data_IF_956438056038
#
_entry.id   IF_956438056038
#
_cell.length_a   1.000
_cell.length_b   1.000
_cell.length_c   1.000
_cell.angle_alpha   90.00
_cell.angle_beta   90.00
_cell.angle_gamma   90.00
#
_symmetry.space_group_name_H-M   'P 1'
#
loop_
_entity.id
_entity.type
_entity.pdbx_description
1 polymer ?
#
# COMPACT_ATOMS: atom_id res chain seq x y z
N UNK A 1 -43.66 19.28 -11.03
CA UNK A 1 -43.35 17.57 -10.64
C UNK A 1 -44.63 16.74 -11.64
N UNK A 2 -45.42 17.67 -12.13
CA UNK A 2 -46.35 16.38 -13.23
C UNK A 2 -45.19 15.91 -14.32
N UNK A 3 -44.73 17.29 -14.67
CA UNK A 3 -44.06 17.33 -16.09
C UNK A 3 -42.74 16.10 -16.02
N UNK A 4 -41.80 16.12 -14.81
CA UNK A 4 -41.23 14.98 -14.30
C UNK A 4 -41.61 13.94 -14.20
N UNK A 5 -42.34 13.65 -13.54
CA UNK A 5 -42.91 12.25 -13.66
C UNK A 5 -43.30 11.38 -14.99
N UNK A 6 -44.06 12.44 -15.74
CA UNK A 6 -44.61 11.94 -17.28
C UNK A 6 -43.30 11.85 -18.12
N UNK A 7 -42.14 12.20 -17.83
CA UNK A 7 -41.14 12.08 -18.73
C UNK A 7 -40.51 11.07 -18.24
N UNK A 8 -40.50 10.48 -16.45
CA UNK A 8 -39.83 9.32 -16.28
C UNK A 8 -40.73 8.24 -16.98
N UNK A 9 -42.12 8.10 -16.73
CA UNK A 9 -42.53 6.91 -17.07
C UNK A 9 -42.69 7.16 -18.59
N UNK A 10 -42.57 7.98 -19.40
CA UNK A 10 -42.37 7.91 -20.89
C UNK A 10 -40.73 7.06 -20.99
N UNK A 11 -39.79 7.57 -20.84
CA UNK A 11 -38.78 7.11 -20.40
C UNK A 11 -38.80 5.32 -20.03
N UNK A 12 -39.28 5.09 -19.46
CA UNK A 12 -39.23 3.68 -18.60
C UNK A 12 -40.21 2.74 -19.81
N UNK A 13 -40.93 3.92 -20.45
CA UNK A 13 -42.00 2.83 -21.83
C UNK A 13 -41.09 2.73 -22.82
N UNK A 14 -40.16 3.64 -22.95
CA UNK A 14 -39.34 2.98 -23.91
C UNK A 14 -38.34 2.25 -23.66
N UNK A 15 -37.31 2.53 -22.50
CA UNK A 15 -36.69 0.93 -22.18
C UNK A 15 -37.66 0.02 -22.30
N UNK A 16 -38.77 -0.76 -21.56
CA UNK A 16 -39.64 -2.08 -21.91
C UNK A 16 -39.80 -2.17 -23.63
N UNK A 17 -40.04 -1.18 -24.08
CA UNK A 17 -39.91 -1.48 -25.58
C UNK A 17 -38.94 -1.91 -26.09
N UNK A 18 -37.78 -1.97 -25.68
CA UNK A 18 -36.10 -1.94 -26.59
C UNK A 18 -35.58 -2.29 -25.60
N UNK A 19 -35.61 -3.49 -24.54
CA UNK A 19 -35.40 -4.12 -23.65
C UNK A 19 -33.67 -5.01 -23.77
N UNK A 20 -33.69 -5.28 -24.99
CA UNK A 20 -31.70 -6.08 -24.73
C UNK A 20 -30.90 -4.13 -25.20
N UNK A 21 -31.25 -3.74 -26.39
CA UNK A 21 -30.44 -2.32 -26.44
C UNK A 21 -30.42 -1.77 -24.97
N UNK A 22 -31.59 -1.11 -24.35
CA UNK A 22 -31.30 -0.67 -22.69
C UNK A 22 -30.83 -1.45 -22.27
N UNK A 23 -30.86 -2.36 -21.79
CA UNK A 23 -30.16 -3.01 -20.97
C UNK A 23 -28.69 -3.01 -21.59
N UNK A 24 -28.55 -2.88 -22.65
CA UNK A 24 -26.63 -3.31 -22.54
C UNK A 24 -25.91 -2.13 -23.07
N UNK A 25 -26.45 -0.74 -22.89
CA UNK A 25 -26.55 0.54 -23.00
C UNK A 25 -26.18 1.07 -21.03
N UNK A 26 -27.42 0.66 -20.80
CA UNK A 26 -26.96 1.01 -18.90
C UNK A 26 -26.26 0.49 -18.68
N UNK A 27 -25.97 -1.06 -18.73
CA UNK A 27 -24.87 -2.24 -18.49
C UNK A 27 -23.21 -1.42 -19.32
N UNK A 28 -23.31 -0.73 -20.54
CA UNK A 28 -21.55 -0.32 -20.42
C UNK A 28 -21.59 1.02 -19.61
N UNK A 29 -22.52 1.81 -19.42
CA UNK A 29 -22.00 2.86 -18.18
C UNK A 29 -22.09 2.25 -16.87
N UNK A 30 -22.93 1.13 -16.35
CA UNK A 30 -22.53 1.25 -14.77
C UNK A 30 -21.04 0.16 -14.66
N UNK A 31 -21.14 -0.60 -15.87
CA UNK A 31 -20.27 -1.27 -15.99
C UNK A 31 -19.09 -0.35 -15.93
N UNK A 32 -18.51 0.63 -16.60
CA UNK A 32 -17.71 2.08 -16.92
C UNK A 32 -17.35 2.49 -15.61
N UNK A 33 -18.21 2.78 -14.75
CA UNK A 33 -18.52 3.30 -13.11
C UNK A 33 -18.08 2.58 -12.08
N UNK A 34 -18.24 1.51 -12.51
CA UNK A 34 -18.35 -0.11 -11.35
C UNK A 34 -17.31 -0.32 -11.39
N UNK A 35 -16.39 -0.20 -12.82
CA UNK A 35 -14.99 -0.41 -12.60
C UNK A 35 -13.76 0.39 -12.26
N UNK A 36 -13.95 1.50 -12.36
CA UNK A 36 -13.43 2.77 -12.03
C UNK A 36 -13.38 2.63 -10.81
N UNK A 37 -14.61 2.54 -10.24
CA UNK A 37 -14.61 2.51 -8.71
C UNK A 37 -13.72 1.22 -8.03
N UNK A 38 -14.19 0.55 -8.48
CA UNK A 38 -13.25 -1.09 -8.28
C UNK A 38 -11.73 -0.64 -8.16
N UNK A 39 -11.40 -0.43 -9.51
CA UNK A 39 -10.15 -0.51 -9.29
C UNK A 39 -9.13 0.52 -8.56
N UNK A 40 -10.47 1.77 -8.57
CA UNK A 40 -9.68 2.40 -7.56
C UNK A 40 -9.23 2.18 -6.06
N UNK A 41 -10.89 1.42 -5.80
CA UNK A 41 -10.64 0.62 -4.83
C UNK A 41 -9.64 -0.38 -3.99
N UNK A 42 -9.27 -1.02 -5.20
CA UNK A 42 -8.05 -2.61 -5.22
C UNK A 42 -6.92 -1.65 -5.09
N UNK A 43 -6.90 -0.65 -5.87
CA UNK A 43 -5.74 0.29 -5.86
C UNK A 43 -4.76 0.75 -4.78
N UNK A 44 -6.33 1.65 -4.17
CA UNK A 44 -6.05 2.21 -2.52
C UNK A 44 -5.76 0.81 -1.42
N UNK A 45 -6.31 -0.32 -1.43
CA UNK A 45 -6.75 -1.46 -0.93
C UNK A 45 -4.88 -1.92 -1.04
N UNK A 46 -4.23 -2.30 -2.21
CA UNK A 46 -2.77 -2.28 -2.63
C UNK A 46 -1.96 -1.16 -2.12
N UNK A 47 -1.96 -0.07 -2.04
CA UNK A 47 -1.34 1.08 -1.45
C UNK A 47 -1.40 0.89 0.36
N UNK A 48 -2.76 0.69 0.61
CA UNK A 48 -2.40 0.81 2.00
C UNK A 48 -1.89 -0.12 2.84
N UNK A 49 -2.24 -1.29 2.01
CA UNK A 49 -1.19 -2.04 2.40
C UNK A 49 -0.05 -2.46 2.45
N UNK A 50 0.73 -2.74 1.42
CA UNK A 50 1.95 -2.40 1.18
C UNK A 50 2.70 -1.04 1.67
N UNK A 51 2.07 0.22 2.44
CA UNK A 51 2.57 1.15 3.30
C UNK A 51 1.95 0.46 4.42
N UNK A 52 1.72 -0.06 5.03
CA UNK A 52 0.92 -1.03 6.35
C UNK A 52 2.59 -2.13 6.60
N UNK A 53 2.79 -2.58 5.46
CA UNK A 53 3.59 -3.78 5.78
C UNK A 53 5.13 -3.01 5.63
N UNK A 54 6.00 -1.97 4.88
CA UNK A 54 6.77 -1.37 4.97
C UNK A 54 6.76 -0.38 6.35
N UNK A 55 5.76 0.44 7.38
CA UNK A 55 5.70 0.66 8.30
C UNK A 55 5.86 -0.34 9.19
N UNK A 56 5.90 -1.62 9.53
CA UNK A 56 5.99 -2.93 10.25
C UNK A 56 7.40 -2.90 10.66
N UNK A 57 8.16 -2.37 9.53
CA UNK A 57 9.58 -2.47 9.69
C UNK A 57 10.27 -0.98 10.29
N UNK A 58 9.15 -0.47 10.93
CA UNK A 58 10.04 1.03 11.42
C UNK A 58 9.71 2.08 10.12
N UNK A 59 9.49 3.54 10.50
CA UNK A 59 9.75 4.70 9.84
C UNK A 59 11.05 5.10 10.12
N UNK A 60 11.48 5.17 8.55
CA UNK A 60 12.33 5.78 7.97
C UNK A 60 13.39 5.42 8.47
N UNK A 61 13.95 4.09 7.62
CA UNK A 61 15.02 3.01 8.74
C UNK A 61 15.69 2.45 7.47
N UNK A 62 17.37 2.70 7.28
CA UNK A 62 18.05 2.33 6.25
C UNK A 62 18.47 0.83 7.21
N UNK A 63 18.64 -0.43 6.95
CA UNK A 63 18.82 -1.42 7.34
C UNK A 63 20.20 -1.83 6.62
N UNK A 64 21.79 -1.90 7.61
CA UNK A 64 22.89 -1.32 6.80
C UNK A 64 23.81 -2.75 6.69
N UNK A 65 23.84 -3.63 6.06
CA UNK A 65 24.78 -4.97 6.15
C UNK A 65 25.81 -5.12 5.92
N UNK A 66 26.53 -3.72 5.93
CA UNK A 66 27.87 -3.43 5.44
C UNK A 66 28.27 -3.73 3.74
N UNK A 67 29.20 -4.28 3.30
CA UNK A 67 29.56 -3.99 2.04
C UNK A 67 30.93 -4.94 1.65
N UNK A 68 31.79 -4.95 0.18
CA UNK A 68 32.28 -5.45 -0.39
C UNK A 68 33.24 -4.15 -0.67
N UNK A 69 34.63 -4.12 -0.33
CA UNK A 69 35.70 -3.39 -0.14
C UNK A 69 36.11 -3.94 -1.66
N UNK A 70 36.31 -2.65 -2.51
CA UNK A 70 36.95 -2.60 -4.04
C UNK A 70 38.27 -3.28 -4.08
N UNK A 71 38.44 -4.04 -4.93
CA UNK A 71 39.66 -4.62 -5.20
C UNK A 71 40.95 -3.51 -5.34
N UNK A 72 41.85 -3.52 -4.60
CA UNK A 72 43.03 -2.54 -5.28
C UNK A 72 43.52 -2.97 -6.71
N UNK A 73 43.60 -1.43 -7.17
CA UNK A 73 44.42 -1.77 -8.58
C UNK A 73 46.01 -1.92 -8.53
N UNK A 74 46.38 -3.28 -9.03
CA UNK A 74 47.57 -4.34 -8.85
C UNK A 74 47.21 -5.04 -8.36
N UNK A 75 46.48 -5.45 -7.03
CA UNK A 75 46.55 -6.71 -6.31
C UNK A 75 45.69 -7.62 -7.24
N UNK A 76 45.93 -8.89 -6.90
CA UNK A 76 44.94 -10.27 -7.91
C UNK A 76 43.82 -10.47 -6.87
N UNK A 77 43.81 -9.35 -5.44
CA UNK A 77 42.63 -9.61 -4.63
C UNK A 77 41.27 -8.99 -5.29
N UNK A 78 40.46 -10.14 -5.02
CA UNK A 78 38.97 -9.72 -5.54
C UNK A 78 38.18 -9.22 -4.99
N UNK A 79 37.24 -8.40 -4.96
CA UNK A 79 36.37 -7.98 -3.89
C UNK A 79 36.42 -8.96 -2.87
N UNK A 80 36.42 -8.22 -1.75
CA UNK A 80 36.27 -8.77 -0.34
C UNK A 80 35.16 -8.16 0.54
N UNK A 81 33.97 -8.93 1.13
CA UNK A 81 33.25 -8.82 1.66
C UNK A 81 33.78 -8.65 2.85
N UNK A 82 33.21 -7.35 3.65
CA UNK A 82 33.86 -7.00 4.93
C UNK A 82 32.37 -7.10 5.87
N UNK A 83 32.42 -7.21 7.33
CA UNK A 83 31.51 -7.20 7.96
C UNK A 83 31.75 -6.03 8.60
N UNK A 84 30.50 -5.76 9.05
CA UNK A 84 30.61 -4.53 10.36
C UNK A 84 31.00 -4.72 11.47
N UNK A 85 31.41 -3.71 12.47
CA UNK A 85 32.25 -4.35 13.33
C UNK A 85 31.45 -2.93 14.93
N UNK A 86 31.59 -3.36 15.78
CA UNK A 86 30.90 -2.57 16.77
C UNK A 86 31.70 -1.02 16.93
N UNK A 87 32.72 -1.19 16.38
CA UNK A 87 33.70 0.30 16.37
C UNK A 87 33.07 1.09 15.28
N UNK A 88 32.34 0.24 14.27
CA UNK A 88 31.66 0.85 13.03
C UNK A 88 30.57 1.92 13.75
N UNK A 89 29.80 1.28 14.63
CA UNK A 89 29.15 1.49 15.33
C UNK A 89 28.74 2.73 16.24
N UNK A 90 30.46 2.81 17.20
CA UNK A 90 30.80 3.57 17.66
C UNK A 90 31.52 5.12 16.99
N UNK A 91 31.72 4.76 15.66
CA UNK A 91 32.47 6.14 14.92
C UNK A 91 31.00 7.04 14.49
N UNK A 92 30.23 6.15 14.11
CA UNK A 92 28.92 6.08 13.04
C UNK A 92 28.26 7.46 14.60
N UNK A 93 27.86 6.69 15.99
CA UNK A 93 27.26 7.25 16.55
C UNK A 93 28.08 8.48 17.37
N UNK A 94 29.35 8.71 17.40
CA UNK A 94 29.83 9.72 17.45
C UNK A 94 30.58 10.77 16.52
N UNK A 95 30.22 10.90 15.37
CA UNK A 95 30.96 11.50 13.94
C UNK A 95 28.66 11.90 13.37
N UNK A 96 28.04 11.15 13.21
CA UNK A 96 26.94 10.96 12.41
C UNK A 96 26.64 12.35 12.79
N UNK A 97 25.69 13.81 11.63
CA UNK A 97 25.33 14.30 12.58
C UNK A 97 24.01 14.36 12.12
N UNK A 98 23.58 13.49 11.25
CA UNK A 98 22.17 13.11 10.35
C UNK A 98 21.73 12.19 10.86
N UNK A 99 21.96 11.84 11.10
CA UNK A 99 21.73 10.33 12.63
C UNK A 99 20.72 10.70 13.37
N UNK A 100 19.22 10.17 13.68
CA UNK A 100 18.64 10.43 14.56
C UNK A 100 18.69 9.46 15.59
N UNK A 101 18.31 8.18 14.99
CA UNK A 101 18.96 6.82 15.60
C UNK A 101 19.79 6.18 15.05
N UNK A 102 20.39 4.71 16.22
CA UNK A 102 21.03 4.88 15.50
C UNK A 102 21.09 2.68 16.29
N UNK A 103 21.05 2.08 15.65
CA UNK A 103 20.84 0.64 16.50
C UNK A 103 21.57 -0.68 15.86
N UNK A 104 22.58 -1.05 16.44
CA UNK A 104 23.08 -2.08 16.11
C UNK A 104 22.85 -3.33 16.23
N UNK A 105 22.67 -4.19 15.49
CA UNK A 105 22.26 -5.53 15.59
C UNK A 105 22.98 -6.63 15.68
N UNK A 106 23.00 -7.60 16.44
CA UNK A 106 23.75 -9.04 16.19
C UNK A 106 22.49 -9.84 15.89
N UNK A 107 22.45 -11.07 14.91
CA UNK A 107 21.12 -11.62 14.76
C UNK A 107 21.81 -12.62 14.71
N UNK A 108 21.14 -14.15 15.44
CA UNK A 108 21.75 -15.19 15.06
C UNK A 108 20.80 -16.30 15.21
N UNK A 109 20.18 -17.25 14.17
CA UNK A 109 19.82 -18.08 14.15
C UNK A 109 19.81 -19.52 14.38
N UNK A 110 21.31 -19.75 15.23
CA UNK A 110 21.73 -20.96 15.28
C UNK A 110 21.24 -21.56 16.49
N UNK A 111 21.03 -20.67 17.41
CA UNK A 111 20.47 -20.44 19.14
C UNK A 111 19.11 -21.47 19.42
N UNK A 112 19.63 -22.31 20.13
CA UNK A 112 18.34 -23.33 20.40
C UNK A 112 17.67 -22.80 21.63
N UNK A 113 16.69 -22.80 21.32
CA UNK A 113 15.57 -21.75 22.39
C UNK A 113 14.74 -22.96 23.46
N UNK A 114 15.11 -23.16 24.16
CA UNK A 114 14.33 -24.27 25.09
C UNK A 114 13.34 -23.98 26.75
N UNK A 115 12.49 -23.72 27.00
CA UNK A 115 11.26 -23.56 27.78
C UNK A 115 11.48 -25.23 28.54
N UNK A 116 10.53 -24.95 29.62
CA UNK A 116 10.02 -26.18 30.36
C UNK A 116 9.19 -27.20 29.84
N UNK A 117 8.63 -26.55 28.38
CA UNK A 117 7.60 -26.94 27.52
C UNK A 117 7.84 -27.84 26.48
N UNK A 118 8.65 -26.55 25.80
CA UNK A 118 8.54 -27.17 23.90
C UNK A 118 10.34 -26.59 23.97
N UNK A 119 10.72 -27.11 22.74
CA UNK A 119 11.97 -26.52 22.63
C UNK A 119 12.04 -26.34 20.95
N UNK A 120 12.38 -25.11 20.40
CA UNK A 120 12.76 -24.51 19.26
C UNK A 120 13.84 -24.14 18.92
N UNK A 121 13.96 -23.78 17.56
CA UNK A 121 15.28 -23.17 16.84
C UNK A 121 14.78 -21.31 16.96
N UNK A 122 15.39 -21.05 18.01
CA UNK A 122 15.35 -19.30 17.98
C UNK A 122 16.26 -18.92 16.96
N UNK A 123 14.97 -17.61 16.18
CA UNK A 123 16.04 -16.19 15.58
C UNK A 123 16.07 -15.31 17.38
N UNK A 124 17.84 -15.30 17.90
CA UNK A 124 17.66 -14.84 18.42
C UNK A 124 18.62 -13.13 18.55
N UNK A 125 18.17 -11.88 18.79
CA UNK A 125 19.15 -10.91 18.58
C UNK A 125 19.09 -9.81 19.62
N UNK A 126 20.26 -10.19 19.55
CA UNK A 126 21.07 -8.94 20.43
C UNK A 126 20.90 -7.31 20.16
N UNK A 127 20.28 -6.63 20.74
CA UNK A 127 20.04 -4.82 20.93
C UNK A 127 19.94 -4.04 21.59
N UNK A 128 20.66 -3.07 21.05
CA UNK A 128 20.46 -1.65 22.50
C UNK A 128 18.93 -1.59 22.54
N UNK A 129 18.72 -1.05 23.60
CA UNK A 129 17.07 -0.15 24.15
C UNK A 129 16.43 0.66 23.29
N UNK A 130 17.16 1.43 22.88
CA UNK A 130 16.41 2.13 21.67
C UNK A 130 16.37 1.68 20.28
N UNK A 131 16.34 0.22 20.03
CA UNK A 131 16.05 -0.73 18.94
C UNK A 131 14.32 -0.21 18.60
N UNK A 132 13.64 -0.52 20.28
CA UNK A 132 12.14 -0.71 20.30
C UNK A 132 11.56 1.13 19.64
N UNK A 133 12.14 1.64 20.23
CA UNK A 133 12.14 3.02 19.04
C UNK A 133 12.09 3.26 17.69
N UNK A 134 13.12 3.18 17.43
CA UNK A 134 13.76 2.54 15.71
C UNK A 134 12.65 2.06 15.07
N UNK A 135 12.39 0.63 15.86
CA UNK A 135 11.41 -0.49 14.89
C UNK A 135 9.92 0.11 15.26
N UNK A 136 9.75 0.53 16.36
CA UNK A 136 8.12 0.94 16.64
C UNK A 136 7.58 0.22 16.97
N UNK A 137 8.18 -1.29 18.01
CA UNK A 137 7.83 -2.52 18.18
C UNK A 137 6.44 -2.52 19.01
N UNK A 138 5.40 -3.03 19.04
CA UNK A 138 4.74 -2.62 20.42
C UNK A 138 4.60 -3.80 21.18
N UNK A 139 4.78 -3.15 22.12
CA UNK A 139 4.81 -4.51 23.76
C UNK A 139 3.05 -4.97 23.97
N UNK A 140 2.55 -5.87 24.09
CA UNK A 140 1.29 -6.84 24.66
C UNK A 140 1.72 -6.66 26.24
N UNK A 141 2.49 -7.22 26.68
CA UNK A 141 2.64 -7.76 27.87
C UNK A 141 4.17 -7.76 28.81
N UNK A 142 4.46 -7.04 29.89
CA UNK A 142 5.77 -7.01 30.44
C UNK A 142 6.28 -5.48 29.89
N UNK A 143 7.44 -5.62 29.57
CA UNK A 143 8.18 -4.25 29.41
C UNK A 143 9.10 -4.86 28.53
N UNK A 144 10.14 -3.35 27.92
CA UNK A 144 11.37 -3.52 26.58
C UNK A 144 12.32 -3.85 27.71
N UNK A 145 13.17 -4.15 26.89
CA UNK A 145 14.93 -3.85 27.64
C UNK A 145 15.09 -2.24 27.71
N UNK A 146 15.76 -2.35 29.02
CA UNK A 146 16.30 -0.90 29.21
C UNK A 146 18.22 -0.78 29.40
N UNK A 147 18.44 0.62 29.15
CA UNK A 147 19.85 0.78 29.76
C UNK A 147 20.56 0.18 30.51
N UNK A 148 19.71 -0.67 32.01
CA UNK A 148 20.29 -0.76 32.86
C UNK A 148 20.48 -2.53 32.29
N UNK A 149 19.66 -2.79 32.01
CA UNK A 149 19.40 -4.44 31.27
C UNK A 149 20.93 -4.49 30.28
N UNK A 150 21.03 -3.69 29.55
CA UNK A 150 22.31 -3.50 29.02
C UNK A 150 23.31 -3.53 29.34
N UNK A 151 23.76 -2.28 30.06
CA UNK A 151 24.80 -1.76 30.76
C UNK A 151 25.06 -3.29 32.00
N UNK A 152 24.37 -3.50 32.67
CA UNK A 152 24.37 -4.69 33.90
C UNK A 152 24.52 -5.87 32.95
N UNK A 153 24.26 -6.24 31.30
CA UNK A 153 24.15 -7.57 30.97
C UNK A 153 23.62 -8.29 31.36
N UNK A 154 22.26 -7.90 31.71
CA UNK A 154 21.24 -8.88 32.42
C UNK A 154 20.63 -10.35 31.35
N UNK A 155 20.39 -11.15 31.79
CA UNK A 155 19.98 -11.91 31.18
C UNK A 155 18.26 -12.60 31.18
N UNK A 156 18.00 -11.40 30.66
CA UNK A 156 16.40 -11.00 30.19
C UNK A 156 15.93 -11.20 28.57
N UNK A 157 15.17 -11.47 28.77
CA UNK A 157 14.57 -11.72 27.00
C UNK A 157 13.42 -10.63 27.06
N UNK A 158 12.79 -10.35 25.80
CA UNK A 158 11.52 -10.27 25.36
C UNK A 158 11.48 -11.05 23.84
N UNK A 159 10.17 -11.45 23.70
CA UNK A 159 9.79 -12.65 23.05
C UNK A 159 8.91 -12.16 21.81
N UNK A 160 9.08 -12.27 20.75
CA UNK A 160 7.79 -12.12 19.82
C UNK A 160 6.66 -13.14 19.78
N UNK A 161 5.59 -12.74 19.36
CA UNK A 161 3.66 -13.57 19.62
C UNK A 161 4.25 -14.99 19.78
N UNK A 162 5.00 -15.16 18.10
CA UNK A 162 4.93 -16.63 17.28
C UNK A 162 5.90 -17.62 18.33
N UNK A 163 7.05 -16.53 18.67
CA UNK A 163 8.27 -17.35 19.47
C UNK A 163 7.42 -18.17 21.02
N UNK A 164 6.48 -16.97 21.69
CA UNK A 164 5.63 -17.47 23.00
C UNK A 164 4.88 -18.33 22.83
N UNK A 165 4.24 -18.42 21.50
CA UNK A 165 3.28 -19.19 21.25
C UNK A 165 3.80 -20.72 21.27
N UNK A 166 4.92 -20.94 20.57
CA UNK A 166 5.43 -21.94 20.51
C UNK A 166 6.20 -22.41 21.57
N UNK A 167 6.77 -21.70 22.38
CA UNK A 167 7.44 -22.01 23.97
C UNK A 167 6.80 -22.32 25.37
N UNK A 168 5.82 -21.36 24.65
CA UNK A 168 4.85 -21.56 26.05
C UNK A 168 3.43 -21.49 25.68
N UNK A 169 2.77 -22.97 25.11
CA UNK A 169 1.60 -22.92 24.32
C UNK A 169 0.62 -23.02 25.99
N UNK A 170 -0.47 -21.96 25.30
CA UNK A 170 -1.64 -21.37 26.24
C UNK A 170 -0.86 -21.03 28.32
N UNK A 171 0.17 -21.12 28.37
CA UNK A 171 0.82 -20.86 29.58
C UNK A 171 1.38 -19.04 29.23
N UNK A 172 1.47 -18.39 30.41
CA UNK A 172 2.07 -17.25 30.69
C UNK A 172 3.56 -17.15 30.34
N UNK A 173 4.12 -16.32 29.59
CA UNK A 173 5.79 -16.26 29.65
C UNK A 173 6.58 -15.73 30.26
N UNK A 174 5.59 -14.45 30.92
CA UNK A 174 6.73 -13.38 31.13
C UNK A 174 6.78 -13.78 33.23
N UNK A 175 8.39 -13.49 33.70
CA UNK A 175 8.51 -13.76 34.60
C UNK A 175 8.83 -15.83 34.61
N UNK A 176 8.82 -16.03 33.59
CA UNK A 176 9.26 -17.76 33.45
C UNK A 176 10.72 -17.64 32.59
N UNK A 177 11.69 -18.76 32.61
CA UNK A 177 12.94 -18.62 32.11
C UNK A 177 12.64 -19.25 30.90
N UNK A 178 13.54 -19.27 30.14
CA UNK A 178 13.66 -19.94 28.83
C UNK A 178 15.46 -20.10 28.84
N UNK A 179 16.09 -21.37 28.16
CA UNK A 179 17.51 -21.57 27.65
C UNK A 179 17.00 -21.49 25.96
N UNK A 180 18.39 -20.06 26.49
CA UNK A 180 19.22 -20.21 25.22
C UNK A 180 20.38 -20.51 25.25
N UNK A 181 20.66 -21.79 24.51
CA UNK A 181 21.71 -22.42 24.45
C UNK A 181 22.19 -23.15 25.77
N UNK A 182 21.88 -23.16 26.43
CA UNK A 182 21.50 -23.70 27.72
C UNK A 182 21.89 -22.58 28.80
N UNK A 183 22.09 -21.26 28.54
CA UNK A 183 22.07 -20.40 29.20
C UNK A 183 20.45 -19.98 29.82
N UNK A 184 20.41 -19.18 30.78
CA UNK A 184 18.96 -19.13 31.23
C UNK A 184 19.02 -17.61 31.11
N UNK A 185 17.85 -17.15 30.80
CA UNK A 185 16.59 -15.76 30.44
C UNK A 185 15.56 -15.76 30.85
N UNK A 186 15.46 -14.90 31.98
CA UNK A 186 14.11 -14.43 31.96
C UNK A 186 13.11 -13.66 31.61
N UNK A 187 11.80 -13.87 31.11
CA UNK A 187 11.07 -12.98 29.93
C UNK A 187 10.23 -12.26 30.59
N UNK A 188 10.82 -11.07 30.05
CA UNK A 188 10.19 -9.71 30.94
C UNK A 188 9.06 -9.23 29.78
N UNK A 189 9.43 -9.95 28.68
CA UNK A 189 7.89 -9.24 27.90
C UNK A 189 7.74 -9.74 26.86
N UNK A 190 6.64 -9.12 26.09
CA UNK A 190 6.17 -10.08 25.12
C UNK A 190 5.51 -8.88 23.95
N UNK A 191 6.10 -9.35 22.78
CA UNK A 191 5.51 -8.37 21.93
C UNK A 191 4.28 -8.55 21.80
N UNK A 192 3.47 -7.48 20.85
CA UNK A 192 1.85 -7.98 20.08
C UNK A 192 2.55 -8.50 18.67
N UNK A 193 1.33 -8.93 18.29
CA UNK A 193 1.44 -9.20 16.48
C UNK A 193 1.67 -8.59 15.81
N UNK A 194 2.47 -8.68 14.74
CA UNK A 194 3.27 -7.58 14.15
C UNK A 194 2.87 -8.39 12.73
N UNK A 195 2.03 -7.60 11.59
CA UNK A 195 1.22 -7.84 11.07
C UNK A 195 0.13 -9.31 10.91
N UNK A 196 -0.53 -9.72 10.21
CA UNK A 196 -1.67 -10.68 9.96
C UNK A 196 -0.40 -12.07 10.17
N UNK A 197 0.85 -11.96 10.17
CA UNK A 197 1.54 -13.56 9.55
C UNK A 197 2.34 -13.87 11.14
N UNK A 198 2.05 -15.31 11.15
CA UNK A 198 2.97 -16.19 12.01
C UNK A 198 4.51 -15.99 11.61
N UNK A 199 4.92 -15.60 10.26
CA UNK A 199 6.15 -15.53 9.85
C UNK A 199 6.93 -14.10 9.19
N UNK A 200 6.49 -13.22 9.92
CA UNK A 200 7.33 -12.08 10.13
C UNK A 200 8.35 -11.95 11.57
N UNK A 201 9.46 -11.87 10.88
CA UNK A 201 11.01 -11.90 11.29
C UNK A 201 10.79 -11.80 12.82
N UNK A 202 9.88 -10.14 13.07
CA UNK A 202 9.65 -9.93 14.84
C UNK A 202 8.71 -10.79 15.53
N UNK A 203 7.96 -11.20 14.99
CA UNK A 203 6.86 -12.22 15.55
C UNK A 203 7.90 -13.20 16.18
N UNK A 204 8.48 -13.97 15.30
CA UNK A 204 9.48 -15.52 15.60
C UNK A 204 10.82 -15.25 16.26
N UNK A 205 10.85 -13.93 17.04
CA UNK A 205 12.45 -14.01 17.41
C UNK A 205 12.55 -13.37 18.83
N UNK A 206 13.47 -13.34 19.45
CA UNK A 206 13.95 -13.02 20.64
C UNK A 206 14.88 -12.46 21.32
N UNK A 207 14.95 -11.31 21.63
CA UNK A 207 15.39 -9.92 21.62
C UNK A 207 16.32 -9.98 22.87
N UNK A 208 17.36 -9.87 23.46
CA UNK A 208 17.98 -9.95 24.37
C UNK A 208 18.77 -8.25 24.55
N UNK A 209 19.37 -7.76 25.62
CA UNK A 209 20.73 -7.02 25.54
C UNK A 209 21.84 -7.13 24.93
N UNK A 210 22.02 -6.28 23.96
CA UNK A 210 23.08 -6.53 23.16
C UNK A 210 24.33 -6.69 23.93
N UNK A 211 24.73 -6.19 25.20
CA UNK A 211 26.03 -6.40 25.43
C UNK A 211 26.32 -7.90 25.85
N UNK A 212 24.90 -8.35 26.80
CA UNK A 212 24.35 -9.81 26.97
C UNK A 212 24.72 -10.45 25.72
N UNK A 213 24.58 -10.33 24.32
CA UNK A 213 23.99 -10.64 23.47
C UNK A 213 26.01 -10.93 22.66
N UNK A 214 26.34 -10.32 23.24
CA UNK A 214 27.86 -9.86 22.69
C UNK A 214 29.08 -10.67 23.41
N UNK A 215 28.54 -10.84 24.82
CA UNK A 215 29.61 -11.90 25.38
C UNK A 215 28.98 -13.20 25.66
N UNK A 216 27.46 -13.44 25.61
CA UNK A 216 27.43 -15.00 25.57
C UNK A 216 27.28 -15.88 23.94
N UNK A 217 26.61 -14.90 22.89
CA UNK A 217 26.80 -15.63 22.10
C UNK A 217 26.99 -14.81 20.33
N UNK A 218 28.82 -14.34 20.66
CA UNK A 218 29.21 -13.40 19.91
C UNK A 218 29.50 -14.40 18.37
N UNK A 219 29.55 -12.85 17.25
CA UNK A 219 29.48 -13.31 15.96
C UNK A 219 30.88 -13.67 15.80
N UNK A 220 31.38 -14.74 14.87
CA UNK A 220 32.35 -14.70 14.28
C UNK A 220 32.47 -14.30 12.91
N UNK A 221 33.34 -13.04 12.85
CA UNK A 221 33.31 -12.51 11.49
C UNK A 221 34.93 -13.00 10.73
N UNK A 222 34.99 -12.92 9.47
CA UNK A 222 36.49 -13.19 9.23
C UNK A 222 37.55 -11.87 9.43
N UNK A 223 37.63 -11.02 9.67
CA UNK A 223 38.39 -10.45 10.06
C UNK A 223 37.95 -8.96 10.94
N UNK A 224 37.41 -9.45 12.10
CA UNK A 224 37.31 -8.69 12.85
C UNK A 224 37.22 -9.71 14.37
N UNK A 225 38.12 -9.09 15.48
CA UNK A 225 38.25 -9.52 17.11
C UNK A 225 36.73 -10.33 17.07
N UNK A 226 37.07 -11.67 17.90
CA UNK A 226 36.12 -12.15 18.29
C UNK A 226 34.87 -11.18 19.56
N UNK A 227 33.94 -10.96 19.21
CA UNK A 227 32.98 -10.13 19.83
C UNK A 227 32.61 -8.94 19.16
N UNK A 228 33.40 -8.71 18.37
CA UNK A 228 33.39 -7.07 17.82
C UNK A 228 32.21 -7.19 16.56
N UNK A 229 32.25 -8.14 16.08
CA UNK A 229 30.93 -8.55 14.62
C UNK A 229 29.55 -8.13 15.05
N UNK A 230 29.31 -7.00 13.71
CA UNK A 230 27.88 -7.31 14.24
C UNK A 230 27.33 -7.75 12.80
N UNK A 231 25.96 -7.83 12.80
CA UNK A 231 25.04 -8.43 11.86
C UNK A 231 24.72 -7.20 11.01
N UNK A 232 24.36 -6.23 11.74
CA UNK A 232 23.85 -5.06 10.51
C UNK A 232 23.55 -4.11 11.49
N UNK A 233 23.20 -2.53 10.81
CA UNK A 233 22.70 -1.27 11.95
C UNK A 233 21.38 -1.01 10.64
N UNK A 234 20.90 -0.39 11.97
CA UNK A 234 19.50 0.25 11.54
C UNK A 234 20.21 1.57 12.01
N UNK A 235 20.20 2.47 11.08
CA UNK A 235 20.29 3.83 10.43
C UNK A 235 19.29 4.60 10.36
N UNK A 236 18.47 5.39 11.45
CA UNK A 236 17.61 6.40 11.07
C UNK A 236 17.88 7.91 10.66
N UNK A 237 17.75 8.29 10.02
CA UNK A 237 18.35 9.60 9.38
C UNK A 237 16.99 10.59 9.80
N UNK A 238 17.18 11.74 10.56
CA UNK A 238 16.50 13.04 10.98
C UNK A 238 15.06 13.28 10.52
N UNK A 239 15.66 13.50 8.44
CA UNK A 239 13.99 13.69 7.89
C UNK A 239 14.14 12.56 6.56
N UNK A 240 13.28 12.95 6.45
CA UNK A 240 12.68 11.92 5.17
C UNK A 240 13.95 12.60 3.83
N UNK A 241 13.82 14.04 3.90
CA UNK A 241 14.40 14.64 2.67
C UNK A 241 16.16 14.30 2.88
N UNK A 242 16.62 14.41 3.97
CA UNK A 242 17.88 13.63 4.23
C UNK A 242 18.66 12.78 4.28
N UNK A 243 17.53 11.80 3.37
CA UNK A 243 18.08 10.59 3.69
C UNK A 243 19.25 10.10 2.79
N UNK A 244 19.62 10.68 1.63
CA UNK A 244 20.33 10.67 0.49
C UNK A 244 21.91 11.05 1.44
N UNK A 245 21.77 12.64 1.47
CA UNK A 245 23.10 12.95 2.77
C UNK A 245 23.57 11.95 3.92
N UNK A 246 22.50 11.50 4.60
CA UNK A 246 22.90 10.43 5.47
C UNK A 246 23.42 9.27 5.40
N UNK A 247 23.10 8.68 4.12
CA UNK A 247 23.83 7.61 3.63
C UNK A 247 25.00 8.05 3.19
N UNK A 248 25.25 8.92 2.50
CA UNK A 248 26.59 9.27 2.26
C UNK A 248 27.80 9.61 3.51
N UNK A 249 26.83 10.30 4.36
CA UNK A 249 27.71 10.31 5.56
C UNK A 249 27.60 8.73 6.24
N UNK A 250 27.03 8.25 6.31
CA UNK A 250 26.90 6.44 6.95
C UNK A 250 28.12 6.12 5.86
N UNK A 251 28.57 5.76 4.50
CA UNK A 251 28.83 5.32 3.83
C UNK A 251 30.38 5.86 4.08
N UNK A 252 30.65 6.97 4.12
CA UNK A 252 32.41 7.64 4.25
C UNK A 252 32.85 7.16 5.67
N UNK A 253 31.83 7.07 6.98
CA UNK A 253 32.71 6.82 8.22
C UNK A 253 32.90 5.45 8.07
N UNK A 254 31.97 4.15 7.27
CA UNK A 254 32.42 2.76 7.52
C UNK A 254 33.49 2.45 6.42
N UNK A 255 33.32 3.24 5.18
CA UNK A 255 34.76 3.10 4.28
C UNK A 255 36.11 3.32 4.81
N UNK A 256 36.06 4.92 5.57
CA UNK A 256 37.31 4.90 6.43
C UNK A 256 37.61 3.70 7.55
N UNK A 257 36.90 3.29 7.96
CA UNK A 257 37.26 2.45 9.13
C UNK A 257 37.53 1.09 8.89
N UNK A 258 37.41 0.65 7.13
CA UNK A 258 37.58 -0.74 6.17
C UNK A 258 38.68 -0.37 5.25
N UNK A 259 39.83 0.45 5.49
CA UNK A 259 40.76 0.62 4.42
C UNK A 259 41.03 2.12 3.53
N UNK A 260 39.80 3.13 4.01
CA UNK A 260 39.68 4.56 3.63
C UNK A 260 39.71 4.30 1.86
N UNK A 261 38.67 3.18 0.75
CA UNK A 261 38.43 3.17 0.23
C UNK A 261 37.00 4.45 -0.27
N UNK A 262 36.91 4.36 -1.87
CA UNK A 262 36.40 5.63 -2.28
C UNK A 262 34.57 5.07 -1.78
N UNK A 263 34.03 6.14 -1.21
CA UNK A 263 32.71 5.03 -0.71
C UNK A 263 31.57 5.31 -1.76
N UNK A 264 31.71 6.05 -3.17
CA UNK A 264 30.89 6.10 -4.25
C UNK A 264 31.19 5.01 -5.11
N UNK A 265 31.53 4.16 -4.76
CA UNK A 265 31.45 2.91 -6.01
C UNK A 265 29.97 2.10 -5.90
N UNK A 266 29.98 1.66 -7.37
CA UNK A 266 28.71 1.06 -7.35
C UNK A 266 28.65 -0.45 -6.49
N UNK A 267 27.89 -0.92 -6.21
CA UNK A 267 27.30 -2.18 -5.73
C UNK A 267 28.83 -2.33 -4.95
N UNK A 268 29.36 -1.65 -3.83
CA UNK A 268 29.66 -1.65 -2.88
C UNK A 268 28.93 -1.93 -1.94
N UNK A 269 28.14 -1.14 -1.38
CA UNK A 269 27.07 -1.11 -0.28
C UNK A 269 25.93 -2.39 -0.33
N UNK A 270 26.00 -2.97 0.64
CA UNK A 270 24.58 -3.92 0.74
C UNK A 270 23.75 -3.20 1.99
N UNK A 271 22.75 -2.51 1.51
CA UNK A 271 21.70 -2.02 2.50
C UNK A 271 20.04 -2.48 1.56
N UNK A 272 19.29 -1.73 2.81
CA UNK A 272 18.24 -2.00 2.54
C UNK A 272 17.51 -0.36 2.70
N UNK A 273 16.75 -0.07 1.96
CA UNK A 273 16.45 1.41 2.25
C UNK A 273 15.28 1.41 2.37
N UNK A 274 14.57 1.86 3.12
CA UNK A 274 12.78 1.58 3.54
C UNK A 274 12.81 2.90 2.35
N UNK A 275 12.93 4.13 2.84
CA UNK A 275 12.69 5.84 2.12
C UNK A 275 12.80 5.66 1.05
N UNK A 276 13.79 4.96 -0.27
CA UNK A 276 14.13 4.76 -1.07
C UNK A 276 12.93 3.63 -1.86
N UNK A 277 12.43 2.33 -0.92
CA UNK A 277 11.20 1.62 -1.19
C UNK A 277 10.04 2.91 -1.33
N UNK A 278 10.02 3.62 0.04
CA UNK A 278 8.59 4.27 -0.25
C UNK A 278 8.97 5.06 -1.31
N UNK A 279 9.67 5.71 -1.75
CA UNK A 279 9.93 6.53 -3.18
C UNK A 279 9.58 6.05 -3.93
N UNK A 280 9.95 5.04 -4.54
CA UNK A 280 9.73 4.25 -5.66
C UNK A 280 8.31 3.71 -5.43
N UNK A 281 7.70 3.21 -4.70
CA UNK A 281 6.31 2.66 -4.21
C UNK A 281 5.10 3.68 -4.73
N UNK A 282 5.54 5.38 -4.21
CA UNK A 282 5.12 6.38 -4.32
C UNK A 282 4.60 6.33 -6.06
N UNK A 283 6.03 6.33 -6.71
CA UNK A 283 5.81 6.58 -8.06
C UNK A 283 5.04 5.49 -8.81
N UNK A 284 5.47 4.05 -8.73
CA UNK A 284 4.26 3.04 -8.92
C UNK A 284 3.11 3.54 -8.66
N UNK A 285 3.04 3.74 -7.57
CA UNK A 285 1.00 4.05 -7.41
C UNK A 285 0.86 5.30 -8.41
N UNK A 286 1.70 6.35 -8.41
CA UNK A 286 0.91 7.51 -9.14
C UNK A 286 1.06 6.95 -10.89
N UNK A 287 1.73 6.14 -10.87
CA UNK A 287 1.42 5.71 -12.30
C UNK A 287 0.46 4.89 -12.82
N UNK A 288 0.16 3.70 -11.66
CA UNK A 288 -0.84 3.22 -11.62
C UNK A 288 -2.37 4.02 -11.41
N UNK A 289 -2.23 4.78 -10.86
CA UNK A 289 -3.35 5.96 -11.09
C UNK A 289 -3.58 6.47 -12.02
N UNK A 290 -2.98 7.06 -12.86
CA UNK A 290 -2.62 7.96 -14.12
C UNK A 290 -3.56 6.67 -15.03
N UNK A 291 -2.73 5.29 -15.29
CA UNK A 291 -3.30 4.44 -15.80
C UNK A 291 -4.76 4.03 -15.93
N UNK A 292 -5.12 3.78 -14.51
CA UNK A 292 -6.62 3.63 -13.98
C UNK A 292 -8.04 4.26 -14.70
N UNK A 293 -7.36 5.27 -14.24
CA UNK A 293 -7.98 6.84 -14.50
C UNK A 293 -7.92 6.98 -16.02
N UNK A 294 -7.06 6.52 -17.12
CA UNK A 294 -7.56 6.46 -18.35
C UNK A 294 -8.18 5.17 -18.87
N UNK A 295 -7.79 4.08 -18.27
CA UNK A 295 -9.08 3.12 -18.60
C UNK A 295 -10.06 3.51 -18.60
N UNK A 296 -10.72 4.02 -16.84
CA UNK A 296 -11.88 4.26 -16.71
C UNK A 296 -12.16 5.38 -17.58
N UNK A 297 -12.05 6.48 -17.46
CA UNK A 297 -12.64 7.07 -18.97
C UNK A 297 -12.74 6.68 -20.07
N UNK A 298 -11.85 6.14 -20.63
CA UNK A 298 -12.41 5.06 -22.22
C UNK A 298 -13.31 4.18 -21.71
N UNK A 299 -13.65 3.34 -20.77
CA UNK A 299 -14.72 2.99 -20.34
C UNK A 299 -16.21 3.51 -20.59
N UNK A 300 -16.40 4.94 -19.77
CA UNK A 300 -17.18 6.02 -19.61
C UNK A 300 -17.35 6.57 -21.00
N UNK A 301 -16.41 6.59 -21.79
CA UNK A 301 -16.35 7.42 -23.69
C UNK A 301 -17.37 6.17 -23.91
N UNK A 302 -17.14 4.94 -24.07
CA UNK A 302 -17.30 3.94 -24.78
C UNK A 302 -19.27 3.60 -23.77
N UNK A 303 -19.37 3.61 -22.93
CA UNK A 303 -20.79 4.44 -22.16
C UNK A 303 -21.64 5.58 -22.94
N UNK A 304 -20.50 6.59 -22.89
CA UNK A 304 -21.41 7.74 -23.37
C UNK A 304 -21.86 7.69 -24.94
N UNK A 305 -21.07 6.81 -25.69
CA UNK A 305 -21.69 6.45 -27.31
C UNK A 305 -22.91 5.85 -27.24
N UNK A 306 -22.87 4.54 -26.27
CA UNK A 306 -23.91 3.86 -26.18
C UNK A 306 -25.07 4.86 -26.19
N UNK A 307 -25.02 5.98 -25.27
CA UNK A 307 -26.23 6.31 -24.94
C UNK A 307 -26.49 7.61 -26.11
N UNK A 308 -25.48 7.98 -26.32
CA UNK A 308 -26.01 8.92 -28.17
C UNK A 308 -26.33 8.10 -28.95
N UNK A 309 -26.07 6.84 -29.18
CA UNK A 309 -26.54 5.56 -30.51
C UNK A 309 -27.78 5.26 -29.78
N UNK A 310 -28.45 5.23 -28.42
CA UNK A 310 -30.07 4.91 -28.06
C UNK A 310 -30.88 5.93 -28.41
N UNK A 311 -30.44 7.46 -27.62
CA UNK A 311 -31.09 8.80 -28.11
C UNK A 311 -31.51 9.10 -29.54
N UNK A 312 -30.38 8.80 -30.35
CA UNK A 312 -31.04 9.05 -31.61
C UNK A 312 -31.43 8.27 -32.06
N UNK A 313 -31.70 6.84 -32.33
CA UNK A 313 -32.87 6.20 -32.52
C UNK A 313 -33.73 6.31 -31.88
N UNK A 314 -34.18 6.69 -30.68
CA UNK A 314 -35.40 7.15 -29.70
C UNK A 314 -35.78 8.01 -30.56
N UNK A 315 -34.93 9.61 -31.20
CA UNK A 315 -35.39 10.41 -31.91
C UNK A 315 -35.90 10.31 -33.40
N UNK A 316 -35.29 9.15 -33.96
CA UNK A 316 -35.85 9.22 -35.05
C UNK A 316 -37.22 8.18 -35.19
N UNK A 317 -37.48 7.61 -34.47
CA UNK A 317 -38.59 6.33 -34.09
C UNK A 317 -39.57 7.41 -33.48
N UNK A 318 -39.59 8.55 -32.75
CA UNK A 318 -40.39 9.44 -32.46
C UNK A 318 -40.66 11.23 -33.56
N UNK A 319 -40.13 10.96 -34.12
CA UNK A 319 -39.54 11.56 -35.10
C UNK A 319 -40.67 12.85 -35.72
N UNK A 320 -41.99 11.80 -35.92
CA UNK A 320 -43.85 12.41 -36.20
C UNK A 320 -44.17 12.95 -34.98
N UNK A 321 -43.89 12.44 -33.60
CA UNK A 321 -44.54 12.97 -32.35
C UNK A 321 -43.99 14.43 -32.24
N UNK A 322 -42.50 14.55 -32.52
CA UNK A 322 -41.90 16.06 -32.31
C UNK A 322 -42.13 16.93 -33.43
N UNK A 323 -42.46 16.14 -34.61
CA UNK A 323 -43.01 17.64 -35.68
C UNK A 323 -44.24 17.86 -35.17
N UNK A 324 -45.21 17.05 -34.71
CA UNK A 324 -46.85 16.94 -33.82
C UNK A 324 -46.77 18.08 -33.14
N UNK A 325 -45.82 18.20 -32.08
CA UNK A 325 -45.66 19.07 -31.23
C UNK A 325 -45.25 20.25 -31.28
N UNK A 326 -43.57 20.53 -31.83
CA UNK A 326 -43.82 21.88 -32.45
C UNK A 326 -44.97 22.25 -33.91
N UNK A 327 -45.40 21.61 -34.24
CA UNK A 327 -46.61 22.41 -34.92
C UNK A 327 -47.26 23.19 -34.19
N UNK A 328 -47.78 22.08 -33.06
CA UNK A 328 -48.68 22.86 -31.88
C UNK A 328 -47.95 23.85 -31.13
N UNK A 329 -47.11 24.68 -31.80
CA UNK A 329 -45.99 25.65 -30.51
C UNK A 329 -44.80 25.76 -29.69
N UNK A 330 -44.42 23.92 -29.74
CA UNK A 330 -43.68 23.66 -29.02
C UNK A 330 -42.13 24.14 -29.42
N UNK A 331 -41.47 25.00 -28.58
CA UNK A 331 -40.28 25.44 -28.83
C UNK A 331 -38.88 24.52 -28.95
N UNK A 332 -37.99 24.65 -29.44
CA UNK A 332 -37.17 24.48 -30.01
C UNK A 332 -36.33 23.69 -28.89
N UNK A 333 -36.25 25.01 -27.52
CA UNK A 333 -35.82 24.65 -26.09
C UNK A 333 -36.58 23.98 -25.28
N UNK A 334 -37.61 23.47 -25.76
CA UNK A 334 -38.63 22.23 -24.23
C UNK A 334 -38.24 21.46 -25.23
N UNK A 335 -38.37 21.08 -26.11
CA UNK A 335 -37.67 19.89 -26.82
C UNK A 335 -36.39 19.01 -27.18
N UNK A 336 -35.41 20.10 -26.94
CA UNK A 336 -34.06 20.30 -26.30
C UNK A 336 -34.13 19.54 -25.01
N UNK A 337 -34.37 20.62 -23.82
CA UNK A 337 -34.85 20.28 -22.44
C UNK A 337 -34.99 18.68 -22.13
N UNK A 338 -36.13 18.37 -22.82
CA UNK A 338 -37.14 16.93 -22.69
C UNK A 338 -36.38 15.95 -23.02
N UNK A 339 -35.61 16.14 -24.01
CA UNK A 339 -34.77 14.81 -24.52
C UNK A 339 -33.16 14.59 -23.58
N UNK A 340 -32.98 15.76 -23.22
CA UNK A 340 -31.85 16.13 -22.67
C UNK A 340 -32.19 15.76 -21.27
N UNK A 341 -33.19 15.88 -20.89
CA UNK A 341 -33.57 14.88 -19.07
C UNK A 341 -33.97 13.44 -19.26
N UNK A 342 -34.44 12.89 -20.38
CA UNK A 342 -34.37 11.64 -20.49
C UNK A 342 -32.60 10.74 -20.73
N UNK A 343 -31.96 11.39 -21.47
CA UNK A 343 -30.76 10.83 -21.47
C UNK A 343 -29.43 11.59 -19.93
N UNK A 344 -29.85 12.68 -18.88
CA UNK A 344 -29.67 12.28 -18.15
C UNK A 344 -30.30 11.67 -17.16
N UNK A 345 -31.22 11.02 -17.53
CA UNK A 345 -31.82 10.31 -16.02
C UNK A 345 -31.24 8.58 -16.68
N UNK A 346 -31.31 8.61 -17.57
CA UNK A 346 -30.57 7.04 -18.15
C UNK A 346 -29.63 7.43 -17.71
N UNK A 347 -28.30 8.15 -17.59
CA UNK A 347 -27.25 8.38 -17.03
C UNK A 347 -26.92 8.39 -15.80
N UNK A 348 -27.88 8.91 -14.86
CA UNK A 348 -28.22 8.76 -13.14
C UNK A 348 -28.28 7.62 -12.68
N UNK A 349 -29.44 6.97 -13.61
CA UNK A 349 -29.83 5.62 -13.50
C UNK A 349 -28.95 4.25 -13.44
N UNK A 350 -28.54 4.45 -14.71
CA UNK A 350 -26.83 3.61 -14.78
C UNK A 350 -25.93 3.71 -14.28
N UNK A 351 -25.41 5.07 -13.43
CA UNK A 351 -24.22 5.48 -12.90
C UNK A 351 -24.81 4.57 -11.34
N UNK A 352 -25.72 5.06 -10.69
CA UNK A 352 -26.26 4.70 -9.42
C UNK A 352 -26.34 3.09 -9.25
N UNK A 353 -26.87 2.64 -10.58
CA UNK A 353 -26.48 0.99 -10.43
C UNK A 353 -25.02 0.35 -10.66
N UNK A 354 -24.18 1.30 -11.05
CA UNK A 354 -22.68 0.87 -11.20
C UNK A 354 -22.01 1.31 -9.80
N UNK A 355 -22.65 2.21 -9.37
CA UNK A 355 -22.14 2.54 -8.04
C UNK A 355 -22.27 1.44 -6.99
N UNK A 356 -23.94 0.98 -7.01
CA UNK A 356 -24.57 0.12 -5.99
C UNK A 356 -23.83 -1.31 -6.55
N UNK A 357 -23.31 -1.47 -7.43
CA UNK A 357 -22.47 -3.18 -8.06
C UNK A 357 -21.00 -2.61 -7.39
N UNK A 358 -20.71 -1.48 -7.07
CA UNK A 358 -18.73 -1.75 -7.06
C UNK A 358 -19.18 -1.52 -5.66
N UNK A 359 -20.16 -0.91 -4.84
CA UNK A 359 -20.27 -0.88 -3.16
C UNK A 359 -20.10 -2.56 -2.70
N UNK A 360 -21.32 -3.36 -3.54
CA UNK A 360 -21.87 -4.85 -3.30
C UNK A 360 -20.83 -5.80 -3.45
N UNK A 361 -19.87 -5.29 -4.19
CA UNK A 361 -18.14 -6.26 -4.25
C UNK A 361 -17.38 -5.79 -3.59
N UNK A 362 -17.27 -5.01 -3.18
CA UNK A 362 -16.46 -4.19 -2.28
C UNK A 362 -16.45 -4.95 -0.80
N UNK A 363 -18.00 -5.07 -0.74
CA UNK A 363 -18.36 -5.28 0.92
C UNK A 363 -18.33 -6.60 0.82
N UNK A 364 -18.34 -7.41 0.00
CA UNK A 364 -18.55 -8.90 -0.28
C UNK A 364 -16.52 -9.26 0.33
N UNK A 365 -16.16 -8.52 -0.51
CA UNK A 365 -14.45 -8.86 -0.80
C UNK A 365 -14.28 -8.39 0.79
N UNK A 366 -14.71 -7.29 1.84
CA UNK A 366 -14.52 -7.20 3.14
C UNK A 366 -14.55 -8.62 3.51
N UNK A 367 -15.18 -9.67 3.61
CA UNK A 367 -14.88 -10.62 4.74
C UNK A 367 -13.68 -11.72 3.90
N UNK A 368 -13.48 -11.28 3.15
CA UNK A 368 -12.24 -12.21 2.50
C UNK A 368 -10.79 -12.04 3.17
N UNK A 369 -10.07 -13.28 3.32
CA UNK A 369 -8.92 -13.17 4.06
C UNK A 369 -7.72 -12.70 2.67
N UNK A 370 -7.36 -11.27 2.70
CA UNK A 370 -6.49 -11.29 1.23
C UNK A 370 -4.58 -11.24 1.64
N UNK A 371 -4.11 -11.61 0.78
CA UNK A 371 -2.51 -11.96 0.66
C UNK A 371 -1.95 -10.94 0.97
N UNK A 372 -0.91 -10.81 1.88
CA UNK A 372 -0.43 -9.61 1.91
C UNK A 372 0.28 -9.09 1.13
N UNK A 373 0.30 -7.59 1.83
CA UNK A 373 0.54 -6.39 1.34
C UNK A 373 -0.61 -5.64 0.30
N UNK A 374 -1.80 -6.68 0.64
CA UNK A 374 -3.26 -6.08 0.05
C UNK A 374 -4.08 -5.88 1.73
N UNK A 375 -4.61 -4.36 1.86
CA UNK A 375 -5.87 -4.26 2.39
C UNK A 375 -7.59 -4.37 2.06
N UNK A 376 -8.18 -4.64 2.53
CA UNK A 376 -9.67 -4.57 1.82
C UNK A 376 -9.95 -3.68 0.72
N UNK A 377 -10.17 -3.83 -0.24
CA UNK A 377 -10.75 -2.28 -1.26
C UNK A 377 -11.75 -1.92 -0.45
N UNK A 378 -11.04 0.03 -0.72
CA UNK A 378 -12.38 0.85 0.07
C UNK A 378 -12.39 1.94 -1.26
N UNK A 379 -13.33 2.46 -0.93
CA UNK A 379 -14.24 3.25 -2.07
C UNK A 379 -13.15 4.77 -1.14
N UNK A 380 -12.78 5.34 -1.56
CA UNK A 380 -12.22 6.58 -1.60
C UNK A 380 -13.34 7.63 -2.05
N UNK A 381 -13.46 8.24 -1.14
CA UNK A 381 -14.09 9.42 -1.43
C UNK A 381 -13.91 10.84 -2.69
N UNK A 382 -12.33 10.89 -2.45
CA UNK A 382 -12.41 11.46 -3.40
C UNK A 382 -12.35 10.50 -5.00
N UNK A 383 -12.53 9.43 -5.32
CA UNK A 383 -12.58 8.72 -5.89
C UNK A 383 -14.05 8.08 -6.77
N UNK A 384 -15.22 8.83 -5.43
CA UNK A 384 -15.90 8.73 -5.43
C UNK A 384 -16.64 9.55 -6.44
N UNK A 385 -16.16 11.13 -6.18
CA UNK A 385 -16.72 12.31 -6.37
C UNK A 385 -15.72 12.36 -8.18
N UNK A 386 -14.87 11.96 -8.38
CA UNK A 386 -14.04 12.04 -9.79
C UNK A 386 -14.85 11.34 -10.64
N UNK A 387 -15.75 10.01 -10.04
CA UNK A 387 -16.22 8.81 -11.57
C UNK A 387 -17.28 9.76 -11.06
N UNK A 388 -18.23 10.86 -10.11
CA UNK A 388 -19.70 11.22 -10.18
C UNK A 388 -19.35 12.39 -11.06
N UNK A 389 -18.31 13.01 -11.37
CA UNK A 389 -18.33 14.45 -12.02
C UNK A 389 -17.34 13.61 -13.79
N UNK A 390 -16.83 12.58 -14.13
CA UNK A 390 -16.95 12.38 -14.86
C UNK A 390 -17.70 11.72 -15.85
N UNK A 391 -19.10 10.79 -14.91
CA UNK A 391 -20.19 10.83 -15.16
C UNK A 391 -21.10 11.73 -15.98
N UNK A 392 -21.39 12.85 -15.18
CA UNK A 392 -21.63 13.73 -15.31
C UNK A 392 -21.34 14.62 -16.58
N UNK A 393 -20.34 14.65 -16.57
CA UNK A 393 -19.65 15.26 -18.08
C UNK A 393 -20.14 14.21 -19.19
N UNK A 394 -19.53 13.13 -19.09
CA UNK A 394 -20.39 12.04 -20.00
C UNK A 394 -21.97 11.73 -19.97
N UNK A 395 -22.50 12.38 -19.39
CA UNK A 395 -23.92 12.24 -19.93
C UNK A 395 -24.44 13.41 -20.47
N UNK A 396 -24.17 14.51 -19.81
CA UNK A 396 -24.23 16.02 -20.46
C UNK A 396 -23.87 15.78 -21.82
N UNK A 397 -22.82 15.45 -22.49
CA UNK A 397 -22.03 15.28 -23.83
C UNK A 397 -23.04 14.22 -24.48
N UNK A 398 -23.30 13.22 -23.69
CA UNK A 398 -24.08 12.09 -24.43
C UNK A 398 -25.33 12.28 -25.03
N UNK A 399 -25.99 13.50 -23.71
CA UNK A 399 -27.89 14.20 -24.08
C UNK A 399 -27.78 15.18 -24.82
N UNK A 400 -26.78 15.84 -24.83
CA UNK A 400 -26.59 17.08 -25.77
C UNK A 400 -27.19 16.75 -26.82
N UNK A 401 -26.36 16.23 -27.63
CA UNK A 401 -25.87 16.45 -29.03
C UNK A 401 -27.41 15.33 -29.54
N UNK A 402 -28.12 14.42 -29.00
CA UNK A 402 -29.37 13.99 -29.91
C UNK A 402 -30.43 15.16 -29.59
N UNK A 403 -30.38 15.64 -27.96
CA UNK A 403 -31.29 16.61 -28.12
C UNK A 403 -31.33 17.44 -28.62
N UNK A 404 -30.28 18.09 -29.14
CA UNK A 404 -30.22 19.18 -30.34
C UNK A 404 -30.53 18.96 -31.81
N UNK A 405 -30.46 17.35 -31.86
CA UNK A 405 -31.15 17.20 -33.67
C UNK A 405 -32.76 16.89 -33.23
N UNK A 406 -33.17 16.69 -31.96
CA UNK A 406 -34.01 16.83 -31.99
C UNK A 406 -35.16 17.89 -31.95
N UNK A 407 -34.61 18.76 -31.16
CA UNK A 407 -34.84 20.03 -31.92
C UNK A 407 -34.53 21.01 -32.81
N UNK A 408 -33.71 20.54 -33.61
CA UNK A 408 -33.94 21.00 -35.32
C UNK A 408 -34.71 20.41 -36.13
N UNK A 409 -35.53 19.37 -35.60
CA UNK A 409 -36.23 19.04 -36.58
C UNK A 409 -37.67 20.02 -37.74
N UNK A 410 -37.53 19.98 -38.67
CA UNK A 410 -38.42 20.74 -39.22
C UNK A 410 -40.03 20.12 -39.10
N UNK A 411 -41.07 20.48 -38.30
CA UNK A 411 -42.60 19.98 -38.56
C UNK A 411 -42.70 20.00 -39.80
N UNK A 412 -42.88 20.37 -40.42
CA UNK A 412 -43.62 19.88 -42.07
C UNK A 412 -42.42 18.47 -42.57
N UNK A 413 -41.02 18.64 -42.73
CA UNK A 413 -40.20 17.24 -42.62
C UNK A 413 -40.66 16.07 -41.60
N UNK A 414 -40.52 16.32 -40.53
CA UNK A 414 -41.03 15.61 -39.80
C UNK A 414 -42.37 14.51 -40.02
N UNK A 415 -43.40 15.70 -40.09
CA UNK A 415 -45.59 15.07 -40.30
C UNK A 415 -44.88 14.46 -42.01
N UNK A 416 -43.73 14.61 -43.30
CA UNK A 416 -43.62 13.93 -44.29
C UNK A 416 -43.38 12.40 -44.30
N UNK A 417 -42.61 11.73 -43.81
CA UNK A 417 -41.98 11.00 -43.67
C UNK A 417 -43.33 9.94 -43.06
N UNK A 418 -43.36 9.19 -44.06
CA UNK A 418 -43.99 8.10 -44.15
C UNK A 418 -43.62 6.78 -43.49
#
# INVERSE_FOLDING_TARGET
MRLFMDIIAQTLRTLWAHKLRSFLTMFGIAWGVGSLLLLAGVGEGFRSGNRRQLESFGKNIIFFFGGRSPAVAGSFNSMKWFNLTYDDYVAIKSESKLALNISPVIARDDIRAVSDYTSTNGQVSGVPPVYNQVRTIPLQVGRWLNDQDNDQRRRVCVMGREMTRNLFPGRPAVGNTVLLNGVRFEVIGILSMIGNEEQNATNIRIFVPLNTMRELFPLKGDNSKEGNAISFINYQPRTFDENEDAKAELHRIVARNHGGFDPKGKDIWEEWDTVKNQKTMGVIFTAMDWFLGGVGLVTLALGAIGIINIMLVAVTERTREIGLRKALGATNHNILFQFFLEGAFLTMFSGALGVGAAMLVVHLLSGVNLPQGFDTPKIVPISAVTAVLALALAGITAGLYPARKAAMLEPVEALRQE
#
